data_IF_260368599461
#
_entry.id   IF_260368599461
#
_cell.length_a   1.000
_cell.length_b   1.000
_cell.length_c   1.000
_cell.angle_alpha   90.00
_cell.angle_beta   90.00
_cell.angle_gamma   90.00
#
_symmetry.space_group_name_H-M   'P 1'
#
loop_
_entity.id
_entity.type
_entity.pdbx_description
1 polymer ?
#
# COMPACT_ATOMS: atom_id res chain seq x y z
N UNK A 1 4.28 -3.75 9.22
CA UNK A 1 3.22 -4.57 9.32
C UNK A 1 2.12 -4.37 7.99
N UNK A 2 1.23 -5.37 7.51
CA UNK A 2 0.82 -5.41 6.48
C UNK A 2 -0.43 -5.33 6.27
N UNK A 3 -1.47 -5.13 5.58
CA UNK A 3 -2.95 -5.40 5.40
C UNK A 3 -2.96 -6.36 4.37
N UNK A 4 -4.11 -7.38 5.11
CA UNK A 4 -4.36 -8.30 4.59
C UNK A 4 -6.57 -8.70 4.57
N UNK A 5 -6.80 -8.87 3.19
CA UNK A 5 -7.80 -9.72 3.58
C UNK A 5 -8.16 -11.00 3.93
N UNK A 6 -9.21 -11.24 5.16
CA UNK A 6 -9.56 -12.23 5.19
C UNK A 6 -10.29 -13.27 4.24
N UNK A 7 -9.56 -14.15 3.30
CA UNK A 7 -10.10 -15.06 2.30
C UNK A 7 -11.37 -16.01 2.84
N UNK A 8 -10.81 -16.29 3.99
CA UNK A 8 -11.65 -17.85 4.47
C UNK A 8 -11.56 -17.84 5.43
N UNK A 9 -12.58 -18.13 6.50
CA UNK A 9 -12.97 -18.34 8.27
C UNK A 9 -12.69 -17.28 8.42
N UNK A 10 -12.67 -17.29 10.09
CA UNK A 10 -12.83 -16.16 11.08
C UNK A 10 -11.12 -16.10 11.77
N UNK A 11 -11.11 -15.31 12.24
CA UNK A 11 -9.26 -14.76 13.02
C UNK A 11 -9.78 -14.12 13.87
N UNK A 12 -9.20 -14.68 14.85
CA UNK A 12 -9.26 -13.53 16.50
C UNK A 12 -7.91 -13.42 16.61
N UNK A 13 -7.79 -11.48 16.46
CA UNK A 13 -6.41 -11.15 16.59
C UNK A 13 -6.28 -9.97 17.48
N UNK A 14 -5.58 -9.48 18.38
CA UNK A 14 -5.51 -8.16 18.97
C UNK A 14 -6.96 -8.69 19.87
N UNK A 15 -7.73 -8.78 20.33
CA UNK A 15 -9.30 -8.67 20.60
C UNK A 15 -9.90 -8.60 20.02
N UNK A 16 -9.95 -8.70 18.66
CA UNK A 16 -10.84 -8.48 17.58
C UNK A 16 -10.83 -9.58 16.98
N UNK A 17 -12.28 -9.89 16.01
CA UNK A 17 -13.07 -11.09 15.11
C UNK A 17 -12.53 -10.13 13.56
N UNK A 18 -11.90 -11.08 13.06
CA UNK A 18 -12.15 -10.76 11.53
C UNK A 18 -12.76 -11.56 10.48
N UNK A 19 -13.76 -11.13 10.25
CA UNK A 19 -14.51 -12.58 9.25
C UNK A 19 -13.57 -12.58 7.63
N UNK A 20 -14.31 -13.28 6.37
CA UNK A 20 -14.34 -13.19 5.21
C UNK A 20 -14.96 -12.36 4.75
N UNK A 21 -13.87 -11.71 4.18
CA UNK A 21 -13.82 -10.17 3.52
C UNK A 21 -12.90 -8.82 4.51
N UNK A 22 -13.27 -9.19 5.46
CA UNK A 22 -12.84 -8.47 6.51
C UNK A 22 -10.76 -7.63 6.29
N UNK A 23 -10.57 -6.91 6.68
CA UNK A 23 -9.41 -6.27 6.68
C UNK A 23 -8.37 -6.22 7.64
N UNK A 24 -7.32 -7.00 7.96
CA UNK A 24 -6.36 -7.17 9.34
C UNK A 24 -5.19 -6.79 8.62
N UNK A 25 -4.50 -6.08 10.12
CA UNK A 25 -3.42 -6.00 9.98
C UNK A 25 -2.40 -6.90 10.65
N UNK A 26 -1.22 -7.41 10.13
CA UNK A 26 -0.63 -8.60 10.58
C UNK A 26 0.54 -8.45 10.37
N UNK A 27 1.61 -8.36 11.32
CA UNK A 27 3.17 -8.36 10.94
C UNK A 27 3.45 -10.01 9.82
N UNK A 28 4.19 -9.61 8.62
CA UNK A 28 4.53 -10.75 8.45
C UNK A 28 4.65 -12.30 8.90
N UNK A 29 5.11 -11.91 9.96
CA UNK A 29 5.73 -13.52 11.02
C UNK A 29 4.11 -14.04 11.23
N UNK A 30 3.29 -13.60 11.58
CA UNK A 30 1.79 -13.81 11.59
C UNK A 30 1.10 -14.18 10.58
N UNK A 31 1.55 -13.40 9.59
CA UNK A 31 0.57 -13.29 8.20
C UNK A 31 1.14 -14.86 7.30
N UNK A 32 2.56 -15.55 7.43
CA UNK A 32 3.16 -16.88 6.90
C UNK A 32 2.72 -17.55 7.96
N UNK A 33 1.54 -17.85 8.77
CA UNK A 33 1.32 -18.47 9.44
C UNK A 33 -0.51 -19.18 9.27
N UNK A 34 -0.70 -17.81 8.83
CA UNK A 34 -2.17 -17.72 8.45
C UNK A 34 -2.21 -17.39 6.81
N UNK A 35 -1.38 -17.58 6.05
CA UNK A 35 -1.40 -17.76 4.74
C UNK A 35 -2.62 -18.65 3.69
N UNK A 36 -2.90 -19.70 4.60
CA UNK A 36 -4.19 -20.51 3.91
C UNK A 36 -5.85 -19.74 3.94
N UNK A 37 -5.94 -18.71 5.13
CA UNK A 37 -6.37 -18.35 5.75
C UNK A 37 -6.98 -16.45 5.17
N UNK A 38 -5.58 -16.04 4.25
CA UNK A 38 -5.84 -14.93 4.08
C UNK A 38 -5.82 -14.27 2.31
N UNK A 39 -5.63 -14.07 1.96
CA UNK A 39 -5.84 -13.09 0.34
C UNK A 39 -4.25 -12.41 0.70
N UNK A 40 -2.77 -13.22 0.29
CA UNK A 40 -1.68 -12.30 0.16
C UNK A 40 -1.46 -11.34 -0.61
N UNK A 41 -2.57 -11.58 -1.89
CA UNK A 41 -2.50 -10.84 -3.18
C UNK A 41 -2.19 -9.14 -2.36
N UNK A 42 -2.74 -9.00 -1.58
CA UNK A 42 -3.21 -7.71 -0.83
C UNK A 42 -2.15 -7.17 0.01
N UNK A 43 -1.38 -7.50 0.16
CA UNK A 43 -0.24 -7.63 1.05
C UNK A 43 0.87 -6.41 0.84
N UNK A 44 0.55 -5.84 -0.17
CA UNK A 44 1.25 -4.27 -0.63
C UNK A 44 0.39 -3.13 -0.95
N UNK A 45 -0.20 -2.77 0.13
CA UNK A 45 -0.91 -1.72 0.17
C UNK A 45 0.22 -1.10 1.01
N UNK A 46 1.37 -0.58 0.78
CA UNK A 46 2.33 0.23 1.17
C UNK A 46 1.40 1.55 1.36
N UNK A 47 1.98 1.79 2.92
CA UNK A 47 1.20 3.11 3.58
C UNK A 47 1.95 4.06 3.21
N UNK A 48 1.48 5.04 2.48
CA UNK A 48 1.97 6.47 1.61
C UNK A 48 2.10 7.89 2.97
N UNK A 49 1.20 7.18 4.20
CA UNK A 49 1.23 7.69 5.51
C UNK A 49 2.79 7.74 6.11
N UNK A 50 3.29 6.98 6.03
CA UNK A 50 4.98 7.03 6.61
C UNK A 50 5.93 7.99 5.92
N UNK A 51 5.74 8.73 4.64
CA UNK A 51 6.22 9.55 3.85
C UNK A 51 5.98 10.83 4.39
N UNK A 52 4.65 11.27 5.36
CA UNK A 52 4.11 12.50 6.20
C UNK A 52 3.41 13.32 4.73
N UNK A 53 3.63 14.44 4.65
CA UNK A 53 2.86 14.73 3.71
C UNK A 53 3.81 15.36 2.02
N UNK A 54 3.06 14.96 1.05
CA UNK A 54 3.92 14.21 0.04
C UNK A 54 4.17 15.79 -1.13
N UNK A 55 3.68 16.16 -0.06
CA UNK A 55 3.23 17.97 -1.52
C UNK A 55 4.84 18.66 -0.64
N UNK A 56 5.45 17.72 0.81
CA UNK A 56 6.50 18.40 0.52
C UNK A 56 7.68 17.83 0.37
N UNK A 57 7.42 16.92 -0.20
CA UNK A 57 8.94 16.25 -0.87
C UNK A 57 9.17 16.50 -2.21
N UNK A 58 10.81 16.12 -2.13
CA UNK A 58 11.44 16.70 -3.30
C UNK A 58 10.94 15.65 -4.78
N UNK A 59 11.35 15.99 -5.56
CA UNK A 59 11.24 15.22 -6.98
C UNK A 59 11.39 13.64 -7.05
N UNK A 60 12.61 13.82 -6.56
CA UNK A 60 13.56 12.81 -6.29
C UNK A 60 12.95 11.77 -5.24
N UNK A 61 12.54 12.28 -3.98
CA UNK A 61 11.69 11.35 -2.86
C UNK A 61 10.48 10.67 -3.73
N UNK A 62 9.96 11.39 -3.87
CA UNK A 62 8.40 11.19 -4.75
C UNK A 62 8.85 10.17 -5.68
N UNK A 63 9.59 10.07 -6.83
CA UNK A 63 10.39 8.97 -7.71
C UNK A 63 10.56 7.95 -7.04
N UNK A 64 11.05 7.67 -5.87
CA UNK A 64 11.11 6.64 -4.56
C UNK A 64 10.19 5.84 -4.56
N UNK A 65 8.90 6.89 -4.18
CA UNK A 65 8.05 6.04 -3.44
C UNK A 65 7.29 5.90 -4.95
N UNK A 66 7.20 5.94 -5.93
CA UNK A 66 6.06 5.48 -6.75
C UNK A 66 7.24 4.40 -7.32
N UNK A 67 8.19 4.21 -7.49
CA UNK A 67 9.18 3.10 -8.02
C UNK A 67 8.90 1.53 -6.89
N UNK A 68 9.09 2.30 -5.08
CA UNK A 68 8.71 1.16 -4.22
C UNK A 68 7.38 0.73 -3.96
N UNK A 69 6.40 1.68 -4.48
CA UNK A 69 4.78 0.70 -4.35
C UNK A 69 4.57 0.63 -6.06
N UNK A 70 5.16 0.17 -6.80
CA UNK A 70 4.96 0.08 -8.07
C UNK A 70 3.76 0.75 -8.86
N UNK A 71 3.81 2.24 -8.63
CA UNK A 71 2.66 3.04 -9.10
C UNK A 71 2.91 3.77 -10.67
N UNK A 72 2.90 3.18 -11.53
CA UNK A 72 2.41 3.95 -12.98
C UNK A 72 2.23 5.50 -13.08
N UNK A 73 3.46 6.08 -13.34
CA UNK A 73 3.64 7.34 -13.36
C UNK A 73 3.24 8.23 -14.95
N UNK A 74 2.66 8.67 -15.46
CA UNK A 74 2.13 9.10 -16.40
C UNK A 74 2.77 10.37 -17.15
N UNK A 75 3.82 10.55 -17.96
CA UNK A 75 4.70 11.72 -18.23
C UNK A 75 3.53 12.75 -18.61
N UNK A 76 3.60 14.23 -18.61
CA UNK A 76 3.09 14.92 -19.15
C UNK A 76 3.99 16.29 -19.19
N UNK A 77 5.26 15.85 -19.23
CA UNK A 77 6.16 17.05 -19.04
C UNK A 77 6.66 16.89 -20.39
N UNK A 78 7.46 18.01 -21.33
CA UNK A 78 8.32 17.84 -22.83
C UNK A 78 9.47 16.34 -22.67
N UNK A 79 9.86 16.67 -21.19
CA UNK A 79 11.53 15.30 -20.87
C UNK A 79 11.03 14.60 -20.57
N UNK A 80 10.17 14.28 -20.09
CA UNK A 80 9.80 13.10 -19.20
C UNK A 80 8.96 13.31 -17.90
N UNK A 81 7.92 12.85 -16.74
CA UNK A 81 7.47 13.00 -15.56
C UNK A 81 7.88 14.54 -14.92
N UNK A 82 6.91 15.16 -14.69
CA UNK A 82 7.22 16.38 -14.09
C UNK A 82 6.46 16.21 -12.27
N UNK A 83 7.18 16.91 -11.62
CA UNK A 83 6.82 16.53 -9.91
C UNK A 83 5.16 16.24 -9.61
N UNK A 84 4.15 17.57 -10.64
CA UNK A 84 2.79 17.06 -10.48
C UNK A 84 2.48 16.00 -10.94
N UNK A 85 3.20 15.12 -11.74
CA UNK A 85 3.13 13.68 -12.69
C UNK A 85 2.81 12.92 -11.43
N UNK A 86 3.87 13.00 -10.83
CA UNK A 86 4.15 11.88 -9.37
C UNK A 86 3.26 11.98 -8.80
N UNK A 87 2.70 13.57 -7.98
CA UNK A 87 1.95 14.05 -7.05
C UNK A 87 0.69 13.13 -7.50
N UNK A 88 0.14 13.81 -9.10
CA UNK A 88 -1.15 12.75 -9.21
C UNK A 88 -1.00 11.40 -9.55
N UNK A 89 -0.06 10.52 -9.83
CA UNK A 89 -0.22 9.03 -9.25
C UNK A 89 -0.14 8.77 -8.02
N UNK A 90 0.33 9.52 -6.90
CA UNK A 90 0.42 9.21 -5.89
C UNK A 90 -0.94 9.26 -5.22
N UNK A 91 -1.73 10.46 -5.29
CA UNK A 91 -2.90 10.87 -4.78
C UNK A 91 -3.97 9.96 -5.53
N UNK A 92 -4.03 9.65 -6.75
CA UNK A 92 -4.79 8.73 -7.28
C UNK A 92 -4.70 7.09 -6.68
N UNK A 93 -3.40 6.69 -6.45
CA UNK A 93 -2.69 5.62 -5.41
C UNK A 93 -3.98 5.63 -4.37
N UNK A 94 -3.95 6.39 -3.11
CA UNK A 94 -4.95 6.73 -1.87
C UNK A 94 -6.39 6.54 -2.25
N UNK A 95 -6.61 6.27 -3.51
CA UNK A 95 -8.34 5.85 -3.63
C UNK A 95 -8.60 4.57 -3.78
#
# INVERSE_FOLDING_TARGET
MNKYIIKDGVIAYKGNIYRKGDLIELEDKYAQSLKPYLDMSISNQKDLSQYGDINDLKVSDLQKIVDEFGIEVIPTGKTGPIRSDYLKALDSYKV
#
